data_IF_255678952568
#
_entry.id   IF_255678952568
#
_cell.length_a   1.000
_cell.length_b   1.000
_cell.length_c   1.000
_cell.angle_alpha   90.00
_cell.angle_beta   90.00
_cell.angle_gamma   90.00
#
_symmetry.space_group_name_H-M   'P 1'
#
loop_
_entity.id
_entity.type
_entity.pdbx_description
1 polymer ?
#
# COMPACT_ATOMS: atom_id res chain seq x y z
N UNK A 1 58.05 52.52 46.67
CA UNK A 1 57.85 52.87 44.74
C UNK A 1 57.24 51.57 44.69
N UNK A 2 56.42 51.57 43.24
CA UNK A 2 55.96 50.91 41.97
C UNK A 2 55.78 49.26 43.18
N UNK A 3 54.89 48.47 43.21
CA UNK A 3 53.47 48.42 42.04
C UNK A 3 53.90 46.71 42.13
N UNK A 4 52.72 46.22 42.30
CA UNK A 4 52.28 44.55 41.93
C UNK A 4 52.50 44.07 40.48
N UNK A 5 53.01 42.81 40.42
CA UNK A 5 52.13 42.12 39.84
C UNK A 5 51.77 40.35 40.14
N UNK A 6 50.77 39.93 40.46
CA UNK A 6 50.41 38.95 40.37
C UNK A 6 49.85 38.43 39.36
N UNK A 7 51.34 37.19 38.80
CA UNK A 7 50.43 36.43 37.31
C UNK A 7 49.99 35.00 37.65
N UNK A 8 48.75 35.08 37.52
CA UNK A 8 48.00 33.96 37.22
C UNK A 8 48.53 32.78 36.33
N UNK A 9 49.11 31.59 35.90
CA UNK A 9 49.11 30.84 35.32
C UNK A 9 47.73 30.05 34.56
N UNK A 10 47.55 30.32 33.62
CA UNK A 10 46.37 29.81 33.36
C UNK A 10 46.17 28.11 33.31
N UNK A 11 44.89 27.77 33.55
CA UNK A 11 44.71 25.94 33.40
C UNK A 11 44.50 25.84 32.42
N UNK A 12 44.89 24.92 31.22
CA UNK A 12 44.28 24.42 30.25
C UNK A 12 43.22 23.69 30.48
N UNK A 13 42.28 24.45 30.03
CA UNK A 13 40.51 23.60 29.50
C UNK A 13 40.95 23.03 28.26
N UNK A 14 40.62 21.58 28.34
CA UNK A 14 40.86 20.71 27.50
C UNK A 14 39.23 20.70 27.14
N UNK A 15 38.54 20.93 25.86
CA UNK A 15 37.64 21.34 25.54
C UNK A 15 37.03 19.23 25.03
N UNK A 16 36.22 18.81 25.34
CA UNK A 16 35.79 17.35 24.83
C UNK A 16 34.89 17.35 23.94
N UNK A 17 35.38 17.52 22.86
CA UNK A 17 33.88 17.52 21.84
C UNK A 17 33.11 16.22 21.76
N UNK A 18 31.91 16.37 22.52
CA UNK A 18 30.86 15.58 22.09
C UNK A 18 30.63 15.32 20.71
N UNK A 19 31.38 14.22 19.87
CA UNK A 19 30.47 13.84 18.62
C UNK A 19 29.17 13.37 18.97
N UNK A 20 27.89 14.29 18.46
CA UNK A 20 26.66 13.48 18.15
C UNK A 20 26.83 12.81 16.82
N UNK A 21 26.39 11.07 17.18
CA UNK A 21 25.91 10.40 16.38
C UNK A 21 24.52 10.46 16.19
N UNK A 22 24.21 11.38 14.89
CA UNK A 22 23.54 11.65 14.57
C UNK A 22 22.61 9.99 14.19
N UNK A 23 21.48 9.73 14.48
CA UNK A 23 21.05 8.65 14.34
C UNK A 23 19.95 8.44 12.73
N UNK A 24 20.52 8.32 11.77
CA UNK A 24 19.81 8.12 10.19
C UNK A 24 18.82 7.78 10.33
N UNK A 25 17.91 8.33 10.85
CA UNK A 25 16.41 8.13 10.35
C UNK A 25 16.35 7.36 9.12
N UNK A 26 16.05 5.93 8.95
CA UNK A 26 15.77 6.00 7.48
C UNK A 26 15.66 6.59 6.32
N UNK A 27 15.99 7.46 5.47
CA UNK A 27 14.98 7.82 4.05
C UNK A 27 14.07 6.47 4.13
N UNK A 28 12.82 7.40 4.33
CA UNK A 28 11.52 6.72 3.44
C UNK A 28 11.50 6.77 1.58
N UNK A 29 11.86 5.92 1.68
CA UNK A 29 11.75 5.28 0.32
C UNK A 29 10.66 5.44 -0.54
N UNK A 30 10.89 7.14 -1.25
CA UNK A 30 9.48 7.79 -1.98
C UNK A 30 9.01 6.85 -3.22
N UNK A 31 9.89 5.98 -3.80
CA UNK A 31 9.72 6.02 -5.07
C UNK A 31 8.79 4.68 -5.22
N UNK A 32 8.64 3.87 -3.88
CA UNK A 32 7.85 2.88 -3.74
C UNK A 32 5.98 2.97 -3.43
N UNK A 33 5.67 4.68 -3.34
CA UNK A 33 4.50 4.20 -3.19
C UNK A 33 3.52 4.88 -4.16
N UNK A 34 2.02 4.63 -4.32
CA UNK A 34 1.63 5.32 -5.74
C UNK A 34 1.31 6.73 -5.52
N UNK A 35 1.72 7.12 -6.94
CA UNK A 35 1.39 8.76 -7.24
C UNK A 35 -0.01 9.11 -6.39
N UNK A 36 0.14 10.12 -5.93
CA UNK A 36 -1.33 11.12 -5.46
C UNK A 36 -2.24 10.14 -4.29
N UNK A 37 -1.93 9.27 -3.97
CA UNK A 37 -2.90 8.66 -3.17
C UNK A 37 -1.60 8.09 -2.09
N UNK A 38 -0.22 7.72 -2.49
CA UNK A 38 0.73 7.45 -1.05
C UNK A 38 0.40 5.89 -0.87
N UNK A 39 -0.05 4.96 -1.33
CA UNK A 39 -0.42 3.73 -1.00
C UNK A 39 1.02 2.92 -1.51
N UNK A 40 1.56 1.65 -0.50
CA UNK A 40 2.16 0.92 -0.81
C UNK A 40 1.71 -0.46 -1.00
N UNK A 41 2.63 -1.45 -1.52
CA UNK A 41 2.50 -2.69 -1.20
C UNK A 41 2.34 -2.94 0.23
N UNK A 42 1.50 -3.45 1.09
CA UNK A 42 1.61 -4.10 2.20
C UNK A 42 2.73 -5.25 2.27
N UNK A 43 2.92 -5.09 3.27
CA UNK A 43 4.64 -6.20 3.54
C UNK A 43 3.54 -8.21 3.82
N UNK A 44 3.88 -8.96 3.54
CA UNK A 44 2.88 -10.38 3.49
C UNK A 44 1.86 -10.14 3.08
N UNK A 45 1.30 -9.36 1.90
CA UNK A 45 -0.20 -9.31 1.56
C UNK A 45 -0.70 -10.61 1.21
N UNK A 46 0.44 -11.51 0.68
CA UNK A 46 0.14 -12.50 0.01
C UNK A 46 -0.48 -13.77 1.03
N UNK A 47 0.01 -13.72 2.20
CA UNK A 47 -0.58 -14.61 3.30
C UNK A 47 -2.35 -13.96 4.16
N UNK A 48 -2.82 -13.07 3.63
CA UNK A 48 -3.49 -12.50 3.78
C UNK A 48 -5.27 -13.56 3.41
N UNK A 49 -5.65 -13.60 4.01
CA UNK A 49 -6.95 -14.27 3.39
C UNK A 49 -7.51 -14.39 2.15
N UNK A 50 -8.30 -15.55 1.43
CA UNK A 50 -8.67 -14.94 0.30
C UNK A 50 -10.10 -14.25 0.57
N UNK A 51 -11.01 -13.51 -0.51
CA UNK A 51 -11.87 -12.69 -0.13
C UNK A 51 -12.92 -13.33 -1.10
N UNK A 52 -12.19 -13.56 -2.87
CA UNK A 52 -12.50 -13.92 -3.83
C UNK A 52 -11.86 -14.11 -5.17
N UNK A 53 -12.15 -15.17 -5.74
CA UNK A 53 -11.51 -15.09 -7.02
C UNK A 53 -12.59 -14.24 -8.09
N UNK A 54 -11.95 -13.75 -9.05
CA UNK A 54 -12.79 -12.97 -10.22
C UNK A 54 -11.58 -13.93 -11.78
N UNK A 55 -12.57 -13.92 -12.62
CA UNK A 55 -12.02 -13.86 -14.40
C UNK A 55 -12.70 -12.59 -14.92
N UNK A 56 -11.74 -11.78 -15.40
CA UNK A 56 -11.91 -10.73 -16.34
C UNK A 56 -11.58 -11.08 -17.71
N UNK A 57 -12.68 -11.18 -18.58
CA UNK A 57 -13.07 -11.53 -19.92
C UNK A 57 -11.71 -10.31 -21.04
N UNK A 58 -11.65 -10.34 -22.29
CA UNK A 58 -11.13 -9.24 -22.56
C UNK A 58 -11.60 -7.93 -22.95
N UNK A 59 -10.72 -7.17 -23.02
CA UNK A 59 -9.32 -7.11 -23.61
C UNK A 59 -7.96 -7.65 -22.25
N UNK A 60 -8.47 -7.94 -20.91
CA UNK A 60 -7.65 -7.72 -20.40
C UNK A 60 -7.18 -9.31 -20.12
N UNK A 61 -7.93 -10.85 -20.14
CA UNK A 61 -8.27 -11.82 -20.26
C UNK A 61 -6.92 -12.06 -19.20
N UNK A 62 -7.75 -12.10 -17.31
CA UNK A 62 -7.06 -12.21 -16.44
C UNK A 62 -7.84 -13.03 -15.56
N UNK A 63 -6.82 -13.84 -15.20
CA UNK A 63 -7.09 -14.74 -13.55
C UNK A 63 -7.12 -13.49 -12.85
N UNK A 64 -7.97 -13.51 -11.28
CA UNK A 64 -7.63 -12.48 -10.57
C UNK A 64 -8.29 -13.08 -8.86
N UNK A 65 -7.75 -12.72 -7.76
CA UNK A 65 -7.81 -12.80 -6.84
C UNK A 65 -7.68 -11.85 -5.72
N UNK A 66 -8.82 -11.81 -4.71
CA UNK A 66 -8.71 -10.61 -4.34
C UNK A 66 -8.51 -11.07 -2.91
N UNK A 67 -7.33 -10.71 -1.79
CA UNK A 67 -7.30 -10.66 -0.52
C UNK A 67 -7.79 -9.72 0.39
N UNK A 68 -7.96 -9.89 1.39
CA UNK A 68 -7.96 -9.02 2.07
C UNK A 68 -7.37 -9.06 3.97
N UNK A 69 -7.30 -8.25 4.42
CA UNK A 69 -6.72 -8.14 5.72
C UNK A 69 -7.77 -8.60 6.99
N UNK A 70 -7.47 -9.30 8.08
CA UNK A 70 -8.32 -9.11 9.50
C UNK A 70 -9.25 -8.38 9.53
N UNK A 71 -9.23 -6.89 9.38
CA UNK A 71 -10.52 -6.15 9.25
C UNK A 71 -11.22 -6.71 7.62
N UNK A 72 -10.69 -6.43 7.31
CA UNK A 72 -11.84 -7.12 5.82
C UNK A 72 -12.27 -7.87 5.90
N UNK A 73 -11.74 -8.93 6.17
CA UNK A 73 -12.58 -10.38 6.31
C UNK A 73 -13.61 -10.25 7.44
N UNK A 74 -13.61 -9.49 8.41
CA UNK A 74 -14.28 -9.40 9.40
C UNK A 74 -15.88 -8.66 9.06
N UNK A 75 -15.37 -7.52 8.67
CA UNK A 75 -16.56 -6.56 7.81
C UNK A 75 -17.16 -7.32 7.23
N UNK A 76 -16.85 -7.86 5.69
CA UNK A 76 -17.30 -8.87 5.19
C UNK A 76 -18.38 -10.06 5.49
N UNK A 77 -17.51 -10.77 6.67
CA UNK A 77 -18.13 -11.48 8.25
C UNK A 77 -19.81 -11.30 8.30
N UNK A 78 -19.28 -10.01 9.00
CA UNK A 78 -19.85 -9.28 9.48
C UNK A 78 -20.79 -8.17 8.81
N UNK A 79 -20.89 -8.13 7.15
CA UNK A 79 -21.93 -7.40 6.35
C UNK A 79 -21.45 -5.89 6.72
N UNK A 80 -20.67 -5.66 7.11
CA UNK A 80 -20.30 -3.80 7.35
C UNK A 80 -20.10 -3.13 6.49
N UNK A 81 -20.78 -1.95 6.20
CA UNK A 81 -20.32 -1.18 5.27
C UNK A 81 -21.03 0.33 5.44
N UNK A 82 -20.54 1.62 5.85
CA UNK A 82 -19.02 1.53 4.86
C UNK A 82 -18.08 0.64 5.74
N UNK A 83 -16.71 0.06 4.86
CA UNK A 83 -15.74 -0.75 5.35
C UNK A 83 -15.13 0.08 6.33
N UNK A 84 -14.20 -0.43 7.64
CA UNK A 84 -13.79 0.19 8.89
C UNK A 84 -12.45 0.66 8.64
N UNK A 85 -11.99 1.81 8.69
CA UNK A 85 -10.47 2.57 8.81
C UNK A 85 -9.52 1.39 8.60
N UNK A 86 -8.30 1.36 8.02
CA UNK A 86 -7.38 0.16 8.20
C UNK A 86 -7.78 -0.82 7.40
N UNK A 87 -8.97 -1.10 6.71
CA UNK A 87 -9.30 -2.16 5.96
C UNK A 87 -8.34 -2.30 4.70
N UNK A 88 -7.71 -3.04 4.78
CA UNK A 88 -6.92 -2.95 3.07
C UNK A 88 -7.33 -4.44 2.26
N UNK A 89 -7.50 -4.25 1.06
CA UNK A 89 -7.66 -5.16 -0.37
C UNK A 89 -6.73 -5.20 -1.11
N UNK A 90 -6.05 -6.58 -1.14
CA UNK A 90 -5.25 -6.64 -2.49
C UNK A 90 -5.56 -7.65 -3.71
N UNK A 91 -5.87 -6.51 -5.28
CA UNK A 91 -6.07 -7.34 -5.94
C UNK A 91 -4.75 -7.75 -6.59
N UNK A 92 -4.75 -9.60 -6.75
CA UNK A 92 -3.54 -9.70 -7.83
C UNK A 92 -4.16 -10.69 -8.64
N UNK A 93 -3.70 -9.83 -9.75
CA UNK A 93 -3.66 -10.12 -11.35
C UNK A 93 -2.61 -11.13 -12.16
N UNK A 94 -3.39 -11.51 -12.67
CA UNK A 94 -2.21 -12.70 -13.33
C UNK A 94 -2.63 -12.53 -15.49
N UNK A 95 -2.18 -13.24 -15.94
CA UNK A 95 -2.37 -13.79 -17.46
C UNK A 95 -2.97 -14.93 -17.05
N UNK A 96 -3.76 -16.04 -17.57
CA UNK A 96 -4.40 -16.94 -17.90
C UNK A 96 -3.54 -18.07 -18.58
N UNK A 97 -3.14 -18.93 -18.34
CA UNK A 97 -2.61 -20.03 -19.23
C UNK A 97 -3.53 -21.66 -19.42
N UNK A 98 -3.14 -22.31 -20.45
CA UNK A 98 -4.02 -23.90 -20.06
C UNK A 98 -3.30 -24.53 -18.84
N UNK A 99 -3.53 -25.28 -18.38
CA UNK A 99 -2.99 -26.03 -17.56
C UNK A 99 -2.67 -27.30 -18.06
N UNK A 100 -1.05 -27.75 -18.26
CA UNK A 100 -0.53 -28.46 -18.62
C UNK A 100 -1.01 -30.02 -17.92
N UNK A 101 -1.63 -29.89 -16.83
CA UNK A 101 -1.63 -31.26 -16.23
C UNK A 101 -3.30 -31.55 -15.69
N UNK A 102 -4.38 -30.75 -16.38
CA UNK A 102 -5.49 -30.87 -16.69
C UNK A 102 -6.33 -29.52 -17.75
N UNK A 103 -6.55 -30.49 -19.01
CA UNK A 103 -6.75 -29.59 -20.20
C UNK A 103 -8.40 -29.04 -19.95
N UNK A 104 -9.15 -29.34 -19.04
CA UNK A 104 -10.38 -28.39 -18.83
C UNK A 104 -10.35 -27.19 -18.14
N UNK A 105 -8.96 -27.16 -17.04
CA UNK A 105 -8.69 -25.78 -16.53
C UNK A 105 -7.82 -24.70 -16.83
N UNK A 106 -7.84 -23.60 -16.94
CA UNK A 106 -6.90 -23.14 -16.68
C UNK A 106 -6.14 -22.43 -15.49
N UNK A 107 -4.91 -21.82 -15.27
CA UNK A 107 -4.30 -21.49 -14.40
C UNK A 107 -3.46 -20.26 -14.31
N UNK A 108 -3.22 -19.29 -13.14
CA UNK A 108 -2.27 -18.47 -13.38
C UNK A 108 -1.22 -18.33 -13.80
N UNK A 109 -0.84 -17.74 -14.84
CA UNK A 109 0.48 -17.49 -15.80
C UNK A 109 1.07 -16.39 -15.10
N UNK A 110 1.45 -15.26 -16.29
CA UNK A 110 2.84 -13.91 -15.85
C UNK A 110 1.58 -13.32 -14.94
N UNK A 111 2.37 -12.76 -13.80
CA UNK A 111 1.77 -11.84 -13.10
C UNK A 111 1.58 -10.50 -13.54
N UNK A 112 0.41 -9.60 -13.71
CA UNK A 112 0.20 -8.47 -14.33
C UNK A 112 0.39 -7.62 -13.61
N UNK A 113 -0.88 -7.03 -12.37
CA UNK A 113 -0.91 -6.41 -11.88
C UNK A 113 -0.61 -6.44 -10.15
N UNK A 114 -0.59 -6.36 -9.08
CA UNK A 114 -0.95 -5.95 -8.26
C UNK A 114 -1.75 -4.12 -8.01
N UNK A 115 -3.16 -4.54 -7.27
CA UNK A 115 -3.60 -3.24 -6.94
C UNK A 115 -4.64 -3.26 -5.22
N UNK A 116 -3.84 -2.41 -4.87
CA UNK A 116 -4.41 -1.80 -3.73
C UNK A 116 -5.82 -1.05 -2.93
N UNK A 117 -5.82 -1.31 -2.36
CA UNK A 117 -7.22 -0.22 -2.05
C UNK A 117 -6.86 -0.55 -0.34
N UNK A 118 -6.86 1.09 0.14
CA UNK A 118 -6.55 1.33 2.01
C UNK A 118 -7.67 1.94 2.30
N UNK A 119 -8.76 2.27 3.04
CA UNK A 119 -9.38 2.34 3.61
C UNK A 119 -8.60 3.25 4.60
N UNK A 120 -9.21 4.52 4.79
CA UNK A 120 -9.03 5.78 5.62
C UNK A 120 -9.94 7.30 5.61
N UNK A 121 -10.90 7.26 5.94
CA UNK A 121 -11.69 8.47 6.17
C UNK A 121 -11.47 9.58 6.01
N UNK A 122 -10.34 9.75 6.92
CA UNK A 122 -10.03 11.05 6.92
C UNK A 122 -8.73 11.24 6.02
N UNK A 123 -7.95 10.43 5.59
CA UNK A 123 -6.76 10.70 4.75
C UNK A 123 -7.05 10.83 3.45
N UNK A 124 -8.35 10.07 3.04
CA UNK A 124 -8.54 9.95 2.06
C UNK A 124 -10.41 10.71 1.35
N UNK A 125 -10.46 11.86 2.26
CA UNK A 125 -12.00 12.22 2.12
C UNK A 125 -12.51 12.31 0.60
N UNK A 126 -11.95 12.75 -0.07
CA UNK A 126 -11.98 12.91 -1.82
C UNK A 126 -12.27 12.56 -2.34
N UNK A 127 -12.02 10.92 -1.97
CA UNK A 127 -12.28 9.68 -3.09
C UNK A 127 -12.72 8.73 -1.85
N UNK A 128 -13.98 9.49 -1.48
CA UNK A 128 -14.41 8.17 -0.66
C UNK A 128 -14.52 7.25 1.08
N UNK A 129 -13.01 7.82 1.51
CA UNK A 129 -12.42 7.17 1.78
C UNK A 129 -11.73 6.30 1.63
N UNK A 130 -11.32 6.49 0.00
CA UNK A 130 -10.07 5.29 0.33
C UNK A 130 -8.63 5.44 -1.00
N UNK A 131 -8.12 5.04 -1.17
CA UNK A 131 -6.87 5.61 -1.86
C UNK A 131 -6.07 4.54 -2.20
N UNK A 132 -5.57 4.38 -3.82
CA UNK A 132 -5.81 3.88 -4.49
C UNK A 132 -4.11 3.26 -4.57
N UNK A 133 -3.50 2.33 -5.14
CA UNK A 133 -2.02 1.72 -5.29
C UNK A 133 -2.37 0.19 -7.08
N UNK A 134 -1.95 1.07 -8.12
CA UNK A 134 -1.11 -0.13 -8.83
C UNK A 134 -0.30 -0.22 -8.89
N UNK A 135 0.14 -1.63 -8.97
CA UNK A 135 1.69 -1.95 -8.89
C UNK A 135 2.28 -2.99 -10.64
N UNK A 136 2.92 -2.85 -10.99
CA UNK A 136 3.31 -3.63 -12.10
C UNK A 136 5.30 -4.40 -11.67
N UNK A 137 5.00 -5.00 -11.40
CA UNK A 137 6.61 -6.03 -11.15
C UNK A 137 7.25 -5.03 -9.48
N UNK A 138 6.08 -4.66 -8.56
CA UNK A 138 6.45 -3.99 -7.65
C UNK A 138 6.77 -2.76 -7.77
N UNK A 139 6.70 -2.05 -8.41
CA UNK A 139 6.65 -0.41 -8.51
C UNK A 139 5.30 0.20 -9.14
N UNK A 140 4.78 0.98 -8.22
CA UNK A 140 3.94 1.93 -8.33
C UNK A 140 3.55 2.30 -10.17
N UNK A 141 2.74 2.49 -10.86
CA UNK A 141 2.23 2.55 -11.89
C UNK A 141 2.23 4.51 -12.16
N UNK A 142 1.98 5.39 -13.17
CA UNK A 142 2.21 6.72 -13.46
C UNK A 142 1.01 7.38 -12.83
N UNK A 143 0.50 8.60 -12.46
CA UNK A 143 -0.35 9.13 -11.95
C UNK A 143 -1.17 8.82 -12.98
N UNK A 144 -1.62 9.32 -13.95
CA UNK A 144 -2.70 9.38 -15.07
C UNK A 144 -3.27 7.84 -15.01
N UNK A 145 -2.70 6.74 -14.17
CA UNK A 145 -3.81 5.59 -14.39
C UNK A 145 -3.99 5.47 -13.08
N UNK A 146 -3.39 6.39 -12.07
CA UNK A 146 -4.36 6.06 -10.71
C UNK A 146 -5.22 7.17 -10.70
N UNK A 147 -4.88 8.58 -11.43
CA UNK A 147 -6.43 9.76 -11.51
C UNK A 147 -7.70 8.43 -11.58
N UNK A 148 -7.34 7.87 -12.71
CA UNK A 148 -8.62 6.80 -13.05
C UNK A 148 -9.53 6.10 -12.04
N UNK A 149 -8.56 5.68 -10.68
CA UNK A 149 -9.09 4.66 -9.86
C UNK A 149 -10.26 5.24 -9.09
N UNK A 150 -10.52 6.17 -8.73
CA UNK A 150 -11.73 6.26 -7.86
C UNK A 150 -13.09 6.66 -8.48
N UNK A 151 -12.66 7.54 -9.95
CA UNK A 151 -14.00 7.66 -10.55
C UNK A 151 -14.55 6.38 -11.18
N UNK A 152 -13.79 5.44 -11.30
CA UNK A 152 -14.43 4.18 -11.60
C UNK A 152 -15.35 3.57 -10.64
N UNK A 153 -14.55 3.21 -9.94
CA UNK A 153 -15.65 2.71 -8.44
C UNK A 153 -16.44 3.93 -8.41
N UNK A 154 -16.07 4.74 -7.93
CA UNK A 154 -17.93 5.95 -7.84
C UNK A 154 -19.05 5.70 -8.60
N UNK A 155 -18.41 5.45 -10.24
CA UNK A 155 -19.63 5.60 -11.13
C UNK A 155 -20.27 3.85 -11.22
N UNK A 156 -19.39 2.75 -10.62
CA UNK A 156 -19.81 1.88 -10.65
C UNK A 156 -20.75 0.58 -9.36
N UNK A 157 -19.64 1.28 -7.78
CA UNK A 157 -19.92 0.97 -6.95
C UNK A 157 -20.10 1.80 -6.03
N UNK A 158 -20.62 2.47 -5.93
CA UNK A 158 -21.02 3.96 -4.85
C UNK A 158 -21.86 3.46 -3.68
N UNK A 159 -22.84 2.28 -4.37
CA UNK A 159 -23.73 1.51 -3.10
C UNK A 159 -22.97 0.76 -2.11
N UNK A 160 -21.33 0.18 -2.76
CA UNK A 160 -21.23 -0.45 -1.70
C UNK A 160 -19.90 -0.12 -1.46
N UNK A 161 -19.53 0.49 -0.74
CA UNK A 161 -18.32 1.31 -0.20
C UNK A 161 -17.01 1.45 -1.32
N UNK A 162 -17.45 1.85 -2.39
CA UNK A 162 -16.58 1.78 -3.35
C UNK A 162 -16.16 0.25 -3.76
N UNK A 163 -16.39 -1.04 -3.29
CA UNK A 163 -15.80 -2.14 -3.33
C UNK A 163 -16.47 -3.13 -3.99
N UNK A 164 -16.05 -3.57 -5.24
CA UNK A 164 -16.44 -4.72 -6.07
C UNK A 164 -16.81 -5.90 -5.64
N UNK A 165 -15.49 -6.24 -5.19
CA UNK A 165 -15.80 -7.71 -4.85
C UNK A 165 -16.74 -8.17 -3.26
N UNK A 166 -17.21 -9.41 -3.59
CA UNK A 166 -18.01 -9.83 -2.77
C UNK A 166 -17.06 -10.88 -1.81
N UNK A 167 -17.58 -11.24 -0.70
CA UNK A 167 -16.90 -12.26 0.03
C UNK A 167 -17.75 -13.44 -0.67
N UNK A 168 -16.50 -14.63 -1.35
CA UNK A 168 -17.24 -16.07 -1.45
C UNK A 168 -16.39 -16.95 -0.02
N UNK A 169 -17.14 -17.14 0.60
CA UNK A 169 -17.01 -18.06 1.82
C UNK A 169 -16.45 -19.61 1.21
#
# INVERSE_FOLDING_TARGET
MKLNHWAVLPAAIALAALAATGVALGEADEGDASPIYGVKLPKNYRQWALIAPAQEAAPLEELRAVLGNDRAIKAYQSKTLPFPDGTVLVKLAWKHVQSPEFEPASIPGAATTVQVMVKDSRKYASTGGWGFGRFINGKPADEAQHQTCFACHQARVQNHDFVFTRYAP
#
